data_IF_192369208940
#
_entry.id   IF_192369208940
#
_cell.length_a   1.000
_cell.length_b   1.000
_cell.length_c   1.000
_cell.angle_alpha   90.00
_cell.angle_beta   90.00
_cell.angle_gamma   90.00
#
_symmetry.space_group_name_H-M   'P 1'
#
loop_
_entity.id
_entity.type
_entity.pdbx_description
1 polymer ?
#
# COMPACT_ATOMS: atom_id res chain seq x y z
N UNK A 1 -57.20 -30.76 19.24
CA UNK A 1 -55.63 -29.83 18.84
C UNK A 1 -55.13 -30.02 17.58
N UNK A 2 -54.51 -31.71 17.19
CA UNK A 2 -54.11 -31.89 15.82
C UNK A 2 -54.23 -31.57 14.60
N UNK A 3 -55.48 -31.74 14.24
CA UNK A 3 -56.31 -30.92 13.42
C UNK A 3 -55.93 -29.26 13.01
N UNK A 4 -56.10 -28.92 14.36
CA UNK A 4 -55.95 -26.96 13.90
C UNK A 4 -54.81 -26.50 13.52
N UNK A 5 -53.40 -27.39 13.35
CA UNK A 5 -52.04 -27.14 13.73
C UNK A 5 -52.11 -27.02 12.41
N UNK A 6 -52.83 -28.43 11.66
CA UNK A 6 -52.23 -28.91 10.02
C UNK A 6 -53.29 -27.81 9.31
N UNK A 7 -54.38 -26.87 9.99
CA UNK A 7 -55.14 -26.40 8.86
C UNK A 7 -54.39 -24.93 9.29
N UNK A 8 -53.77 -24.65 9.99
CA UNK A 8 -52.77 -23.30 10.68
C UNK A 8 -51.57 -23.59 9.27
N UNK A 9 -50.64 -24.70 9.52
CA UNK A 9 -49.77 -24.77 8.40
C UNK A 9 -50.36 -25.05 7.01
N UNK A 10 -51.54 -25.62 6.81
CA UNK A 10 -52.10 -25.55 5.43
C UNK A 10 -52.47 -23.63 5.02
N UNK A 11 -52.73 -22.89 5.56
CA UNK A 11 -53.00 -21.28 5.34
C UNK A 11 -51.77 -20.91 5.06
N UNK A 12 -50.68 -21.04 5.99
CA UNK A 12 -49.55 -20.37 5.91
C UNK A 12 -48.67 -20.68 4.10
N UNK A 13 -48.82 -22.19 3.85
CA UNK A 13 -48.33 -22.55 1.94
C UNK A 13 -49.08 -21.89 1.10
N UNK A 14 -50.52 -21.44 1.95
CA UNK A 14 -51.32 -20.15 0.61
C UNK A 14 -50.84 -19.02 0.52
N UNK A 15 -50.17 -18.57 1.66
CA UNK A 15 -50.02 -17.17 1.40
C UNK A 15 -48.51 -16.84 0.99
N UNK A 16 -47.51 -18.09 0.93
CA UNK A 16 -46.40 -17.94 0.23
C UNK A 16 -46.39 -18.14 -1.36
N UNK A 17 -47.82 -18.11 -2.28
CA UNK A 17 -48.17 -18.70 -3.33
C UNK A 17 -48.29 -17.19 -4.08
N UNK A 18 -48.79 -16.49 -3.15
CA UNK A 18 -48.84 -15.09 -3.97
C UNK A 18 -48.40 -13.73 -4.33
N UNK A 19 -46.64 -14.50 -4.08
CA UNK A 19 -45.71 -13.05 -4.05
C UNK A 19 -45.25 -12.55 -5.28
N UNK A 20 -46.50 -12.85 -6.48
CA UNK A 20 -45.87 -12.38 -7.71
C UNK A 20 -46.25 -11.10 -7.74
N UNK A 21 -45.27 -10.07 -7.59
CA UNK A 21 -45.34 -8.82 -7.92
C UNK A 21 -45.86 -8.58 -9.66
N UNK A 22 -46.58 -8.22 -10.07
CA UNK A 22 -46.83 -7.74 -11.38
C UNK A 22 -45.75 -6.58 -11.65
N UNK A 23 -44.49 -7.30 -12.08
CA UNK A 23 -43.41 -6.10 -12.51
C UNK A 23 -44.06 -5.68 -14.06
N UNK A 24 -44.49 -4.48 -14.51
CA UNK A 24 -44.80 -4.10 -15.65
C UNK A 24 -43.59 -4.03 -16.89
N UNK A 25 -44.14 -4.43 -17.93
CA UNK A 25 -42.56 -3.78 -19.12
C UNK A 25 -41.47 -2.91 -18.70
N UNK A 26 -41.96 -1.68 -18.52
CA UNK A 26 -40.74 -0.76 -18.29
C UNK A 26 -40.46 -0.96 -16.51
N UNK A 27 -40.60 -1.13 -16.04
CA UNK A 27 -40.07 -1.75 -14.82
C UNK A 27 -39.24 -3.14 -14.85
N UNK A 28 -39.63 -3.85 -15.67
CA UNK A 28 -38.56 -5.03 -16.09
C UNK A 28 -37.16 -4.32 -16.60
N UNK A 29 -37.63 -3.95 -17.87
CA UNK A 29 -36.24 -2.99 -18.53
C UNK A 29 -35.32 -2.29 -17.96
N UNK A 30 -36.18 -1.49 -16.69
CA UNK A 30 -35.27 -0.23 -15.92
C UNK A 30 -34.55 -1.38 -15.02
N UNK A 31 -35.43 -2.39 -14.38
CA UNK A 31 -34.39 -3.58 -13.39
C UNK A 31 -33.54 -4.44 -13.97
N UNK A 32 -33.62 -4.60 -15.48
CA UNK A 32 -32.51 -5.23 -16.50
C UNK A 32 -31.53 -4.61 -16.34
N UNK A 33 -31.94 -3.41 -17.17
CA UNK A 33 -30.61 -2.01 -17.12
C UNK A 33 -29.81 -2.07 -15.89
N UNK A 34 -30.49 -1.49 -15.38
CA UNK A 34 -29.15 -1.29 -13.77
C UNK A 34 -28.81 -2.40 -13.47
N UNK A 35 -29.26 -3.94 -13.15
CA UNK A 35 -28.50 -4.94 -12.95
C UNK A 35 -27.48 -5.96 -14.06
N UNK A 36 -28.38 -5.39 -15.72
CA UNK A 36 -27.26 -5.74 -16.41
C UNK A 36 -25.91 -5.33 -16.27
N UNK A 37 -24.83 -7.06 -16.89
CA UNK A 37 -23.42 -6.96 -16.90
C UNK A 37 -23.38 -5.37 -17.44
N UNK A 38 -23.64 -5.15 -18.84
CA UNK A 38 -23.83 -3.85 -19.53
C UNK A 38 -23.38 -2.78 -18.57
N UNK A 39 -24.25 -2.25 -17.49
CA UNK A 39 -24.64 -1.29 -16.97
C UNK A 39 -23.31 -1.64 -15.96
N UNK A 40 -23.18 -2.23 -15.17
CA UNK A 40 -22.00 -2.80 -14.49
C UNK A 40 -20.56 -1.93 -15.59
N UNK A 41 -20.73 -2.78 -16.22
CA UNK A 41 -19.16 -2.74 -17.07
C UNK A 41 -19.28 -0.99 -17.75
N UNK A 42 -20.06 -0.33 -18.32
CA UNK A 42 -20.00 0.74 -18.35
C UNK A 42 -20.05 1.98 -16.98
N UNK A 43 -20.22 1.80 -15.87
CA UNK A 43 -19.72 2.34 -14.64
C UNK A 43 -18.68 2.08 -14.56
N UNK A 44 -17.99 0.46 -14.79
CA UNK A 44 -16.26 0.84 -14.00
C UNK A 44 -15.43 1.41 -15.06
N UNK A 45 -16.19 0.82 -16.64
CA UNK A 45 -15.12 2.30 -17.61
C UNK A 45 -14.97 3.57 -17.04
N UNK A 46 -16.19 4.58 -16.93
CA UNK A 46 -15.63 5.22 -16.34
C UNK A 46 -15.31 5.65 -14.94
N UNK A 47 -15.26 5.17 -13.96
CA UNK A 47 -14.19 4.77 -12.66
C UNK A 47 -12.86 4.59 -13.16
N UNK A 48 -12.64 3.80 -13.96
CA UNK A 48 -11.11 3.37 -14.48
C UNK A 48 -10.72 4.76 -15.65
N UNK A 49 -11.54 5.38 -16.09
CA UNK A 49 -11.03 6.71 -16.68
C UNK A 49 -10.57 7.71 -16.03
N UNK A 50 -11.47 7.68 -14.87
CA UNK A 50 -11.45 8.82 -13.77
C UNK A 50 -10.01 8.83 -13.32
N UNK A 51 -9.68 7.42 -12.77
CA UNK A 51 -9.02 7.08 -12.12
C UNK A 51 -7.70 7.53 -12.65
N UNK A 52 -7.40 7.05 -13.82
CA UNK A 52 -6.29 7.33 -15.25
C UNK A 52 -6.15 8.94 -15.39
N UNK A 53 -7.26 9.58 -15.54
CA UNK A 53 -7.06 11.18 -15.12
C UNK A 53 -6.29 11.35 -14.03
N UNK A 54 -6.36 11.00 -13.12
CA UNK A 54 -6.05 11.69 -11.49
C UNK A 54 -4.57 10.99 -11.30
N UNK A 55 -4.41 9.43 -11.72
CA UNK A 55 -2.62 9.29 -12.14
C UNK A 55 -1.76 10.01 -12.84
N UNK A 56 -2.44 10.43 -13.93
CA UNK A 56 -1.74 10.97 -14.68
C UNK A 56 -1.65 12.50 -14.40
N UNK A 57 -2.31 13.47 -13.74
CA UNK A 57 -2.06 14.76 -13.47
C UNK A 57 -1.32 14.37 -11.55
N UNK A 58 -0.85 13.31 -11.18
CA UNK A 58 -0.10 13.00 -10.25
C UNK A 58 1.26 12.67 -10.54
N UNK A 59 1.71 11.89 -11.64
CA UNK A 59 2.84 11.69 -12.37
C UNK A 59 3.80 13.11 -12.51
N UNK A 60 2.77 14.64 -12.64
CA UNK A 60 3.41 16.09 -12.63
C UNK A 60 3.85 16.82 -11.22
N UNK A 61 3.17 16.18 -10.51
CA UNK A 61 3.28 16.52 -8.39
C UNK A 61 4.47 16.11 -8.09
N UNK A 62 4.78 16.87 -7.43
CA UNK A 62 6.78 16.31 -6.50
C UNK A 62 6.34 15.46 -5.81
N UNK A 63 6.89 14.11 -6.23
CA UNK A 63 7.12 12.84 -5.38
C UNK A 63 8.01 12.81 -4.53
N UNK A 64 7.75 12.54 -3.31
CA UNK A 64 8.34 12.74 -2.24
C UNK A 64 8.54 11.39 -1.55
N UNK A 65 9.45 10.74 -1.26
CA UNK A 65 9.95 9.51 -0.52
C UNK A 65 11.08 9.69 0.36
N UNK A 66 10.63 9.19 1.52
CA UNK A 66 11.56 8.91 2.71
C UNK A 66 11.96 7.59 2.90
N UNK A 67 13.10 7.10 3.14
CA UNK A 67 13.69 5.78 3.23
C UNK A 67 14.58 6.13 4.29
N UNK A 68 14.66 5.14 5.17
CA UNK A 68 15.88 4.95 6.32
C UNK A 68 15.73 3.71 6.33
N UNK A 69 17.32 3.29 7.49
CA UNK A 69 16.97 2.05 8.05
C UNK A 69 16.94 2.62 9.60
N UNK A 70 16.27 1.71 10.35
CA UNK A 70 16.55 1.99 11.82
C UNK A 70 17.87 1.50 12.38
N UNK A 71 18.19 1.81 13.75
CA UNK A 71 19.90 1.67 14.00
C UNK A 71 20.00 0.09 14.37
N UNK A 72 20.83 -0.25 13.28
CA UNK A 72 21.34 -1.47 13.10
C UNK A 72 22.60 -1.96 14.05
N UNK A 73 21.93 -2.50 15.08
CA UNK A 73 23.45 -2.74 16.41
C UNK A 73 23.83 -4.24 15.59
N UNK A 74 25.44 -4.33 15.58
CA UNK A 74 25.51 -5.52 15.42
C UNK A 74 27.10 -5.52 16.29
N UNK A 75 27.06 -6.66 16.82
CA UNK A 75 28.28 -7.72 18.10
C UNK A 75 28.90 -8.89 17.04
N UNK A 76 30.27 -8.20 16.44
CA UNK A 76 30.58 -9.47 16.01
C UNK A 76 32.47 -9.60 16.15
N UNK A 77 32.99 -10.86 16.19
CA UNK A 77 34.56 -10.67 16.07
C UNK A 77 35.74 -10.64 14.39
N UNK A 78 36.11 -9.54 14.63
CA UNK A 78 36.47 -9.42 13.58
C UNK A 78 38.31 -10.01 13.73
N UNK A 79 38.81 -10.95 12.64
CA UNK A 79 40.38 -11.26 13.02
C UNK A 79 41.20 -10.04 12.83
N UNK A 80 41.92 -9.94 13.48
CA UNK A 80 43.20 -8.97 13.07
C UNK A 80 44.52 -9.75 12.87
N UNK A 81 45.40 -9.92 11.56
CA UNK A 81 46.32 -10.60 11.88
C UNK A 81 47.98 -9.52 12.09
N UNK A 82 48.59 -9.81 12.82
CA UNK A 82 49.30 -9.43 13.72
C UNK A 82 50.86 -9.59 12.70
N UNK A 83 51.79 -8.22 13.32
CA UNK A 83 52.82 -8.10 12.17
C UNK A 83 54.08 -9.65 12.16
N UNK A 84 53.72 -10.03 13.57
CA UNK A 84 54.04 -11.63 13.78
C UNK A 84 53.38 -12.61 13.25
N UNK A 85 52.68 -12.46 12.76
CA UNK A 85 51.73 -13.77 11.95
C UNK A 85 50.87 -14.25 13.09
N UNK A 86 50.71 -14.56 14.10
CA UNK A 86 49.31 -15.02 14.85
C UNK A 86 47.96 -13.97 14.66
N UNK A 87 46.74 -14.50 14.87
CA UNK A 87 45.81 -13.65 14.20
C UNK A 87 44.72 -13.62 15.71
N UNK A 88 44.57 -12.25 16.00
CA UNK A 88 44.06 -11.68 17.21
C UNK A 88 42.47 -11.29 16.86
N UNK A 89 41.62 -12.18 17.61
CA UNK A 89 40.17 -11.80 17.40
C UNK A 89 39.64 -10.65 18.43
N UNK A 90 39.21 -9.57 17.89
CA UNK A 90 38.81 -8.28 18.27
C UNK A 90 37.45 -8.09 18.46
N UNK A 91 36.54 -8.25 19.99
CA UNK A 91 35.15 -7.83 19.85
C UNK A 91 35.00 -6.33 19.11
N UNK A 92 34.05 -6.18 17.90
CA UNK A 92 33.37 -5.17 17.20
C UNK A 92 32.17 -5.24 17.95
N UNK A 93 32.01 -3.86 17.98
CA UNK A 93 29.95 -3.28 18.42
C UNK A 93 30.08 -2.11 17.77
N UNK A 94 28.85 -2.22 16.85
CA UNK A 94 29.40 -1.14 15.84
C UNK A 94 27.38 -0.67 15.50
N UNK A 95 26.92 0.07 15.49
CA UNK A 95 25.79 0.44 14.55
C UNK A 95 25.84 2.06 13.50
N UNK A 96 24.69 1.06 12.76
CA UNK A 96 24.48 2.15 11.55
C UNK A 96 23.20 2.45 11.38
N UNK A 97 22.87 3.68 11.24
CA UNK A 97 21.73 4.50 11.00
C UNK A 97 21.54 5.46 9.78
N UNK A 98 20.71 5.14 8.80
CA UNK A 98 20.23 6.22 7.97
C UNK A 98 19.00 6.56 8.06
N UNK A 99 19.18 8.14 6.92
CA UNK A 99 17.43 8.54 6.83
C UNK A 99 17.64 9.48 5.74
N UNK A 100 17.36 9.22 4.61
CA UNK A 100 17.29 9.86 3.13
C UNK A 100 16.10 10.31 2.94
N UNK A 101 15.64 11.62 2.78
CA UNK A 101 14.78 12.39 1.73
C UNK A 101 15.06 12.79 0.34
N UNK A 102 14.23 12.06 -0.68
CA UNK A 102 13.96 12.21 -2.03
C UNK A 102 12.78 13.29 -2.28
N UNK A 103 13.09 14.40 -3.18
CA UNK A 103 12.15 14.92 -3.95
C UNK A 103 12.06 14.86 -5.20
N UNK A 104 11.17 14.15 -6.41
CA UNK A 104 11.54 14.34 -7.36
C UNK A 104 10.25 15.02 -8.39
N UNK A 105 10.57 15.92 -9.11
CA UNK A 105 9.18 16.45 -10.00
C UNK A 105 9.30 16.35 -11.72
N UNK A 106 8.60 15.91 -12.49
CA UNK A 106 8.63 16.32 -13.66
C UNK A 106 8.17 17.46 -14.39
N UNK A 107 9.07 18.35 -14.70
CA UNK A 107 8.11 19.60 -15.12
C UNK A 107 7.71 19.54 -16.57
N UNK A 108 6.40 19.70 -17.11
CA UNK A 108 5.89 19.71 -18.50
C UNK A 108 6.24 20.47 -19.03
N UNK A 109 6.47 21.62 -18.92
CA UNK A 109 7.15 22.90 -19.85
C UNK A 109 8.57 22.37 -20.15
N UNK A 110 9.66 21.69 -19.71
CA UNK A 110 10.90 21.48 -20.26
C UNK A 110 11.01 20.49 -20.33
N UNK A 111 10.51 18.98 -20.21
CA UNK A 111 10.09 17.51 -20.14
C UNK A 111 11.33 16.90 -19.20
N UNK A 112 12.27 18.45 -18.59
CA UNK A 112 13.32 17.42 -17.28
C UNK A 112 12.87 17.57 -16.14
N UNK A 113 13.50 16.61 -15.09
CA UNK A 113 13.09 16.12 -13.90
C UNK A 113 14.21 16.85 -12.97
N UNK A 114 13.48 17.77 -12.21
CA UNK A 114 14.04 18.35 -11.02
C UNK A 114 14.10 17.45 -9.99
N UNK A 115 15.15 17.36 -9.23
CA UNK A 115 15.27 15.92 -8.11
C UNK A 115 16.15 16.86 -7.54
N UNK A 116 15.71 16.53 -6.06
CA UNK A 116 16.56 17.01 -4.26
C UNK A 116 16.83 15.71 -3.67
N UNK A 117 17.93 15.18 -3.11
CA UNK A 117 17.94 14.32 -2.62
C UNK A 117 18.50 14.96 -0.96
N UNK A 118 18.38 14.41 0.14
CA UNK A 118 19.46 14.61 1.18
C UNK A 118 19.13 13.32 2.00
N UNK A 119 20.19 12.74 2.36
CA UNK A 119 21.01 11.49 2.78
C UNK A 119 21.43 12.22 4.67
N UNK A 120 20.89 11.30 5.62
CA UNK A 120 21.80 11.40 6.83
C UNK A 120 22.10 10.50 7.48
N UNK A 121 23.41 10.59 7.71
CA UNK A 121 24.23 8.94 8.32
C UNK A 121 24.75 9.00 9.46
N UNK A 122 24.21 8.07 10.13
CA UNK A 122 24.98 7.84 11.81
C UNK A 122 25.40 6.68 11.92
N UNK A 123 27.15 6.66 12.27
CA UNK A 123 28.04 5.55 12.34
C UNK A 123 28.19 5.68 14.08
N UNK A 124 27.87 4.50 14.82
CA UNK A 124 28.44 4.70 16.24
C UNK A 124 29.52 3.55 16.39
N UNK A 125 30.85 3.41 17.24
CA UNK A 125 31.26 2.93 17.57
C UNK A 125 31.31 2.57 19.04
N UNK A 126 31.09 1.93 19.22
CA UNK A 126 30.96 1.76 20.60
C UNK A 126 32.74 0.68 21.43
N UNK A 127 33.12 -0.09 20.59
CA UNK A 127 34.32 -0.34 20.86
C UNK A 127 35.32 0.67 21.77
N UNK A 128 35.27 1.54 19.93
CA UNK A 128 36.13 2.95 20.32
C UNK A 128 35.43 4.39 21.31
N UNK A 129 34.33 4.48 21.34
CA UNK A 129 33.05 5.12 22.02
C UNK A 129 33.17 6.24 20.93
N UNK A 130 33.23 6.17 19.69
CA UNK A 130 33.22 7.01 18.56
C UNK A 130 31.26 7.26 18.22
N UNK A 131 31.50 8.34 17.91
CA UNK A 131 30.13 8.68 16.91
C UNK A 131 30.47 9.55 16.24
N UNK A 132 30.05 9.13 14.99
CA UNK A 132 30.24 10.23 13.46
C UNK A 132 28.73 10.35 12.56
N UNK A 133 28.83 11.40 12.33
CA UNK A 133 27.96 11.50 11.24
C UNK A 133 27.82 12.21 10.00
N UNK A 134 27.53 11.81 9.10
CA UNK A 134 27.41 12.44 7.18
C UNK A 134 26.64 13.16 6.88
N UNK A 135 26.39 13.74 6.21
CA UNK A 135 24.93 14.50 5.46
C UNK A 135 25.39 14.20 3.84
N UNK A 136 24.62 13.85 2.84
CA UNK A 136 24.95 14.60 1.94
C UNK A 136 23.92 15.19 0.99
N UNK A 137 23.53 15.66 -0.18
CA UNK A 137 23.10 16.68 -0.93
C UNK A 137 22.91 16.56 -2.19
#
# INVERSE_FOLDING_TARGET
MKYLITLLVLSKVYAFAFSQSAITLPGYIALAKENSPQSKLAHTQKEISLYRYQSFESDFRPQITFYGNVPAYSKDFFDVRQPHGTIKFLPRKQNFSNIGFSLSQQVLATGGLLSLRTDLSRFDDFSLRSKSFASLI
#
